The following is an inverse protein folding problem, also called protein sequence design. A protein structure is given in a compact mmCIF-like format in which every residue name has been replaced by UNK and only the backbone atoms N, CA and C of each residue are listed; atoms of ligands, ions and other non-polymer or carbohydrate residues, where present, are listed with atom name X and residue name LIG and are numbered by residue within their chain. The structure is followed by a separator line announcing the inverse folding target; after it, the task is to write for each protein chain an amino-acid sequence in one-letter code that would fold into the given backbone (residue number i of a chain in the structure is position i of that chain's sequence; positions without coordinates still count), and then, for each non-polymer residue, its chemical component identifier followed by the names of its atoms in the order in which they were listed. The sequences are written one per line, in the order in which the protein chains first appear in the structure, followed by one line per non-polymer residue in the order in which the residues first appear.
data_IF_451434441284
#
_entry.id   IF_451434441284
#
_cell.length_a   1.000
_cell.length_b   1.000
_cell.length_c   1.000
_cell.angle_alpha   90.00
_cell.angle_beta   90.00
_cell.angle_gamma   90.00
#
_symmetry.space_group_name_H-M   'P 1'
#
loop_
_entity.id
_entity.type
_entity.pdbx_description
1 polymer ?
#
# COMPACT_ATOMS: atom_id res chain seq x y z
N UNK A 1 -3.58 8.15 -14.26
CA UNK A 1 -3.11 9.46 -13.31
C UNK A 1 -1.80 8.91 -12.77
N UNK A 2 -0.65 9.44 -13.32
CA UNK A 2 0.31 9.29 -12.13
C UNK A 2 0.72 10.35 -11.02
N UNK A 3 1.07 9.81 -10.09
CA UNK A 3 1.26 10.25 -8.80
C UNK A 3 2.06 11.40 -8.87
N UNK A 4 2.64 12.19 -9.96
CA UNK A 4 3.06 13.39 -10.21
C UNK A 4 2.06 14.14 -10.31
N UNK A 5 0.71 13.83 -11.79
CA UNK A 5 -0.11 14.23 -12.04
C UNK A 5 -1.28 14.89 -11.00
N UNK A 6 -1.69 13.83 -9.87
CA UNK A 6 -2.56 13.70 -8.60
C UNK A 6 -1.53 14.90 -7.91
N UNK A 7 -1.07 15.39 -7.80
CA UNK A 7 -0.29 16.45 -6.71
C UNK A 7 -1.53 17.57 -6.60
N UNK A 8 -1.72 17.91 -5.06
CA UNK A 8 -2.97 18.73 -4.34
C UNK A 8 -3.95 18.25 -4.67
N UNK A 9 -4.39 16.94 -5.78
CA UNK A 9 -5.71 16.66 -5.62
C UNK A 9 -6.03 15.21 -4.59
N UNK A 10 -7.18 15.26 -4.02
CA UNK A 10 -7.96 14.19 -2.95
C UNK A 10 -9.22 13.82 -3.85
N UNK A 11 -9.10 12.57 -3.52
CA UNK A 11 -10.15 11.32 -3.97
C UNK A 11 -10.85 10.58 -3.06
N UNK A 12 -12.01 10.27 -2.80
CA UNK A 12 -12.79 9.33 -1.83
C UNK A 12 -11.50 7.95 -2.00
N UNK A 13 -11.57 7.76 -2.86
CA UNK A 13 -10.66 6.12 -2.76
C UNK A 13 -9.46 6.31 -3.85
N UNK A 14 -8.45 5.92 -3.00
CA UNK A 14 -7.33 5.47 -4.15
C UNK A 14 -6.60 4.21 -4.25
N UNK A 15 -6.05 3.65 -5.32
CA UNK A 15 -5.45 2.11 -5.74
C UNK A 15 -4.53 2.51 -5.68
N UNK A 16 -3.02 2.22 -5.38
CA UNK A 16 -2.22 1.99 -5.65
C UNK A 16 -1.42 0.41 -5.59
N UNK A 17 -0.46 0.14 -6.31
CA UNK A 17 0.09 -1.25 -6.48
C UNK A 17 1.58 -1.34 -5.61
N UNK A 18 1.97 -1.89 -4.63
CA UNK A 18 2.86 -1.95 -3.28
C UNK A 18 4.06 -2.07 -4.29
N UNK A 19 4.27 -2.73 -5.27
CA UNK A 19 5.73 -3.03 -6.15
C UNK A 19 6.10 -1.64 -6.70
N UNK A 20 5.34 -0.50 -6.91
CA UNK A 20 5.70 1.10 -6.94
C UNK A 20 6.51 1.50 -5.86
N UNK A 21 6.76 0.87 -4.59
CA UNK A 21 6.89 1.36 -3.32
C UNK A 21 7.74 0.14 -2.74
N UNK A 22 9.03 0.44 -2.64
CA UNK A 22 9.65 -0.59 -1.40
C UNK A 22 9.84 -0.24 0.14
N UNK A 23 9.77 0.68 0.38
CA UNK A 23 9.37 1.82 1.50
C UNK A 23 10.81 1.55 2.53
N UNK A 24 11.70 1.24 1.68
CA UNK A 24 12.93 1.37 2.39
C UNK A 24 13.70 2.16 1.80
N UNK A 25 13.43 3.18 1.09
CA UNK A 25 14.55 4.33 0.69
C UNK A 25 13.76 5.73 0.89
N UNK A 26 14.14 6.90 1.47
CA UNK A 26 13.58 7.69 1.70
C UNK A 26 12.63 8.32 0.36
N UNK A 27 12.96 7.99 -0.79
CA UNK A 27 12.05 8.54 -1.64
C UNK A 27 10.88 7.83 -1.91
N UNK A 28 10.70 6.53 -1.70
CA UNK A 28 9.87 5.49 -1.94
C UNK A 28 8.85 5.87 -0.30
N UNK A 29 9.44 6.12 0.60
CA UNK A 29 8.31 6.70 1.66
C UNK A 29 7.83 7.79 0.88
N UNK A 30 8.16 8.44 0.76
CA UNK A 30 7.56 9.85 0.91
C UNK A 30 6.40 10.01 -0.38
N UNK A 31 7.26 9.25 -1.50
CA UNK A 31 6.12 9.29 -2.48
C UNK A 31 4.89 8.27 -2.23
N UNK A 32 5.13 6.83 -1.28
CA UNK A 32 4.23 5.93 -0.67
C UNK A 32 3.23 7.32 0.19
N UNK A 33 4.05 8.12 1.37
CA UNK A 33 3.15 8.87 2.14
C UNK A 33 2.12 9.79 1.32
N UNK A 34 2.36 10.56 0.33
CA UNK A 34 1.97 11.41 -0.29
C UNK A 34 0.69 10.81 -1.41
N UNK A 35 1.00 9.46 -1.73
CA UNK A 35 0.04 8.77 -2.52
C UNK A 35 -0.76 8.27 -1.23
N UNK A 36 -0.99 7.62 -0.38
CA UNK A 36 -2.33 7.28 0.75
C UNK A 36 -2.36 8.56 1.18
N UNK A 37 -2.33 9.84 1.48
CA UNK A 37 -2.79 10.65 1.89
C UNK A 37 -3.88 11.29 0.63
N UNK A 38 -3.68 10.71 -0.26
CA UNK A 38 -4.87 11.43 -1.30
C UNK A 38 -6.33 10.36 -1.36
N UNK A 39 -6.37 9.50 -0.72
CA UNK A 39 -7.20 8.64 -0.05
C UNK A 39 -8.18 9.53 1.01
N UNK A 40 -9.27 10.32 0.77
CA UNK A 40 -10.53 10.55 2.15
C UNK A 40 -11.25 9.65 2.47
N UNK A 41 -11.50 8.26 2.29
CA UNK A 41 -12.08 7.59 2.84
C UNK A 41 -11.08 6.20 2.99
N UNK A 42 -10.85 5.62 1.54
CA UNK A 42 -10.53 4.49 1.61
C UNK A 42 -8.99 4.29 0.90
N UNK A 43 -8.24 3.22 1.21
CA UNK A 43 -6.90 3.25 0.33
C UNK A 43 -6.65 1.62 0.48
N UNK A 44 -6.56 1.68 -0.87
CA UNK A 44 -6.80 -0.14 -1.66
C UNK A 44 -5.32 -0.29 -1.98
N UNK A 45 -4.24 -1.27 -1.62
CA UNK A 45 -3.45 -1.21 -2.08
C UNK A 45 -2.79 -3.08 -2.19
N UNK A 46 -2.92 -2.82 -3.73
CA UNK A 46 -2.41 -4.22 -4.45
C UNK A 46 -1.16 -4.75 -4.25
N UNK A 47 -1.56 -6.25 -4.20
CA UNK A 47 -0.42 -7.48 -3.68
C UNK A 47 -0.08 -8.16 -4.96
N UNK A 48 0.90 -8.47 -5.56
CA UNK A 48 0.78 -8.87 -6.70
C UNK A 48 1.08 -10.60 -7.03
N UNK A 49 2.27 -10.09 -5.73
CA UNK A 49 3.09 -11.77 -5.23
C UNK A 49 4.08 -11.13 -5.94
N UNK A 50 5.22 -10.63 -6.32
CA UNK A 50 6.04 -10.25 -6.84
C UNK A 50 7.61 -9.94 -5.44
N UNK A 51 8.60 -9.93 -5.73
CA UNK A 51 9.68 -9.67 -5.14
C UNK A 51 9.54 -8.22 -4.01
N UNK A 52 9.31 -7.59 -5.20
CA UNK A 52 8.59 -6.06 -4.61
C UNK A 52 7.83 -5.80 -3.62
N UNK A 53 6.44 -6.70 -3.86
CA UNK A 53 5.14 -6.31 -3.21
C UNK A 53 5.86 -6.91 -1.88
N UNK A 54 6.39 -8.06 -2.01
CA UNK A 54 7.02 -8.97 -0.67
C UNK A 54 7.51 -7.99 0.58
N UNK A 55 8.86 -7.31 -0.72
CA UNK A 55 9.47 -5.90 0.60
C UNK A 55 8.74 -5.03 0.87
N UNK A 56 7.27 -4.35 -0.22
CA UNK A 56 6.65 -3.54 0.57
C UNK A 56 6.23 -3.63 1.80
N UNK A 57 5.20 -4.98 1.91
CA UNK A 57 4.60 -5.82 3.00
C UNK A 57 5.91 -5.77 4.39
N UNK A 58 6.68 -6.47 4.14
CA UNK A 58 7.93 -7.07 4.72
C UNK A 58 8.13 -5.32 5.74
N UNK A 59 8.71 -4.39 4.64
CA UNK A 59 8.85 -3.01 5.31
C UNK A 59 7.80 -2.16 6.10
N UNK A 60 6.77 -2.22 5.81
CA UNK A 60 5.44 -1.70 6.17
C UNK A 60 5.13 -2.13 7.66
N UNK A 61 4.95 -3.88 7.69
CA UNK A 61 4.70 -4.71 8.96
C UNK A 61 6.04 -4.32 9.94
N UNK A 62 7.54 -4.16 9.80
CA UNK A 62 8.78 -3.78 10.79
C UNK A 62 8.01 -2.08 11.23
N UNK A 63 7.48 -1.89 10.52
CA UNK A 63 7.07 -0.34 10.87
C UNK A 63 6.37 -0.45 11.33
N UNK A 64 5.40 -1.05 11.41
CA UNK A 64 3.66 -1.20 12.27
C UNK A 64 4.34 -1.86 13.66
N UNK A 65 5.02 -2.91 13.50
CA UNK A 65 5.61 -3.74 14.90
C UNK A 65 6.36 -2.58 15.71
N UNK A 66 7.30 -2.08 15.15
CA UNK A 66 8.15 -1.19 16.02
C UNK A 66 7.38 0.03 16.74
N UNK A 67 5.91 -0.23 16.19
CA UNK A 67 5.20 1.25 16.99
C UNK A 67 4.45 -0.08 18.13
N UNK A 68 5.25 -1.25 18.40
CA UNK A 68 4.30 -2.10 19.13
C UNK A 68 2.77 -2.13 19.05
N UNK A 69 2.58 -2.53 17.64
CA UNK A 69 1.42 -2.63 16.99
C UNK A 69 0.89 -3.88 16.42
N UNK A 70 0.42 -4.32 16.05
CA UNK A 70 -0.25 -5.27 15.30
C UNK A 70 -0.48 -5.15 13.66
N UNK A 71 0.06 -5.94 12.07
CA UNK A 71 -0.58 -5.33 11.57
C UNK A 71 -2.03 -5.02 11.17
N UNK A 72 -2.62 -6.12 11.70
CA UNK A 72 -4.03 -6.06 11.44
C UNK A 72 -4.89 -4.97 11.87
N UNK A 73 -4.16 -4.27 13.06
CA UNK A 73 -5.37 -2.61 13.58
C UNK A 73 -4.46 -1.85 12.81
N UNK A 74 -3.96 -2.16 11.20
CA UNK A 74 -3.54 -0.67 10.33
C UNK A 74 -4.35 -1.30 9.09
N UNK A 75 -4.12 -2.77 8.54
CA UNK A 75 -4.40 -3.32 7.23
C UNK A 75 -5.38 -4.54 7.39
N UNK A 76 -6.37 -4.29 6.76
CA UNK A 76 -7.19 -5.78 6.12
C UNK A 76 -6.78 -6.41 5.36
N UNK A 77 -6.17 -7.79 5.05
CA UNK A 77 -5.42 -8.31 3.86
C UNK A 77 -7.13 -9.39 3.46
N UNK A 78 -7.64 -8.68 2.05
CA UNK A 78 -8.16 -9.47 1.83
C UNK A 78 -7.73 -10.69 0.34
N UNK A 79 -7.85 -11.73 0.34
CA UNK A 79 -7.07 -12.77 -0.87
C UNK A 79 -8.29 -13.24 -0.91
N UNK A 80 -8.37 -13.20 -2.68
CA UNK A 80 -9.30 -13.50 -3.70
C UNK A 80 -9.21 -15.03 -3.22
N UNK A 81 -10.15 -15.98 -2.71
CA UNK A 81 -9.60 -17.29 -3.08
C UNK A 81 -9.97 -17.82 -4.66
N UNK A 82 -9.57 -18.85 -5.34
CA UNK A 82 -9.50 -18.99 -6.41
C UNK A 82 -10.57 -19.27 -6.49
N UNK A 83 -11.23 -18.76 -7.41
CA UNK A 83 -12.83 -19.17 -8.28
C UNK A 83 -13.23 -20.51 -8.39
N UNK A 84 -13.80 -21.16 -8.26
CA UNK A 84 -14.17 -22.18 -8.13
C UNK A 84 -14.48 -22.87 -9.43
N UNK A 85 -14.20 -23.14 -10.36
CA UNK A 85 -14.42 -23.36 -11.73
C UNK A 85 -15.07 -24.57 -11.17
N UNK A 86 -16.30 -24.53 -11.40
CA UNK A 86 -17.18 -25.68 -11.18
C UNK A 86 -17.43 -25.74 -13.12
#
# INVERSE_FOLDING_TARGET
MTFHSSKGLEFDQVVLFAEDYNLYYPDSIYNHYVAATRAKERLIIVYLDDSKDKTFYRNLSNKITAMNKKTEDFMKIVIKGKASIY
#
